data_IF_568851250607
#
_entry.id   IF_568851250607
#
_cell.length_a   1.000
_cell.length_b   1.000
_cell.length_c   1.000
_cell.angle_alpha   90.00
_cell.angle_beta   90.00
_cell.angle_gamma   90.00
#
_symmetry.space_group_name_H-M   'P 1'
#
loop_
_entity.id
_entity.type
_entity.pdbx_description
1 polymer ?
#
# COMPACT_ATOMS: atom_id res chain seq x y z
N UNK A 1 10.08 -45.47 14.38
CA UNK A 1 10.22 -44.26 13.44
C UNK A 1 11.92 -44.35 13.46
N UNK A 2 12.53 -44.20 12.16
CA UNK A 2 13.80 -44.09 12.09
C UNK A 2 14.27 -42.90 11.69
N UNK A 3 15.01 -42.21 12.50
CA UNK A 3 15.56 -41.17 12.74
C UNK A 3 16.93 -41.40 11.14
N UNK A 4 16.47 -40.84 10.27
CA UNK A 4 17.21 -40.44 8.89
C UNK A 4 18.60 -39.62 9.97
N UNK A 5 19.63 -40.29 9.46
CA UNK A 5 21.35 -39.72 9.53
C UNK A 5 21.47 -39.24 8.44
N UNK A 6 21.41 -38.11 8.28
CA UNK A 6 21.79 -36.81 7.25
C UNK A 6 23.49 -37.83 6.51
N UNK A 7 23.71 -37.47 5.17
CA UNK A 7 24.18 -37.96 4.67
C UNK A 7 25.91 -37.44 4.86
N UNK A 8 27.15 -37.97 5.04
CA UNK A 8 28.62 -37.21 4.93
C UNK A 8 28.51 -36.13 4.37
N UNK A 9 28.19 -35.92 3.22
CA UNK A 9 27.79 -34.84 2.15
C UNK A 9 27.44 -34.15 2.95
N UNK A 10 26.24 -33.93 3.49
CA UNK A 10 24.97 -32.81 3.91
C UNK A 10 25.56 -32.08 5.28
N UNK A 11 26.07 -33.59 5.88
CA UNK A 11 26.93 -33.23 7.33
C UNK A 11 28.34 -32.15 7.00
N UNK A 12 29.25 -32.30 5.84
CA UNK A 12 30.18 -31.61 5.88
C UNK A 12 30.16 -29.94 5.12
N UNK A 13 28.47 -30.05 4.32
CA UNK A 13 28.05 -28.75 4.17
C UNK A 13 27.55 -27.56 5.08
N UNK A 14 27.04 -28.57 6.33
CA UNK A 14 26.30 -28.18 7.44
C UNK A 14 27.40 -26.99 8.51
N UNK A 15 28.86 -28.17 8.59
CA UNK A 15 29.93 -27.81 9.10
C UNK A 15 30.54 -26.85 8.34
N UNK A 16 30.54 -26.52 6.98
CA UNK A 16 31.12 -25.41 6.13
C UNK A 16 29.78 -24.30 6.95
N UNK A 17 28.52 -24.88 6.53
CA UNK A 17 27.80 -23.31 6.46
C UNK A 17 28.13 -22.66 8.49
N UNK A 18 28.33 -23.77 9.24
CA UNK A 18 28.29 -23.40 10.66
C UNK A 18 30.12 -22.24 10.58
N UNK A 19 30.77 -22.74 10.19
CA UNK A 19 31.98 -22.61 10.23
C UNK A 19 31.95 -20.72 9.85
N UNK A 20 31.06 -20.43 8.62
CA UNK A 20 30.72 -19.67 7.66
C UNK A 20 29.80 -18.16 8.80
N UNK A 21 28.85 -19.07 9.38
CA UNK A 21 28.49 -18.13 10.26
C UNK A 21 29.11 -17.88 11.53
N UNK A 22 29.54 -18.43 12.29
CA UNK A 22 30.57 -18.32 13.52
C UNK A 22 31.60 -17.24 13.07
N UNK A 23 31.89 -16.92 12.17
CA UNK A 23 33.27 -16.37 12.15
C UNK A 23 32.65 -14.40 11.73
N UNK A 24 31.07 -14.19 11.80
CA UNK A 24 30.65 -13.02 11.22
C UNK A 24 30.71 -12.27 12.76
N UNK A 25 31.48 -11.49 13.13
CA UNK A 25 31.89 -10.94 15.00
C UNK A 25 30.74 -9.73 13.95
N UNK A 26 29.64 -10.04 15.71
CA UNK A 26 28.37 -9.39 15.82
C UNK A 26 29.01 -8.26 16.45
N UNK A 27 28.76 -7.01 15.31
CA UNK A 27 29.05 -6.19 15.61
C UNK A 27 28.47 -5.17 17.06
N UNK A 28 29.28 -5.17 17.94
CA UNK A 28 29.15 -4.81 19.13
C UNK A 28 28.32 -3.26 19.34
N UNK A 29 27.42 -3.21 19.90
CA UNK A 29 26.12 -2.22 19.96
C UNK A 29 27.07 -1.00 20.98
N UNK A 30 27.02 0.23 20.29
CA UNK A 30 27.74 1.28 21.20
C UNK A 30 26.63 1.27 22.77
N UNK A 31 27.50 1.02 23.33
CA UNK A 31 26.62 1.52 25.12
C UNK A 31 26.95 2.91 25.29
N UNK A 32 25.99 3.62 25.48
CA UNK A 32 25.99 5.30 25.60
C UNK A 32 25.95 5.40 26.92
N UNK A 33 27.75 6.37 27.12
CA UNK A 33 27.84 6.51 28.70
C UNK A 33 27.10 8.01 29.33
N UNK A 34 27.05 8.18 30.56
CA UNK A 34 26.17 9.32 30.90
C UNK A 34 26.85 10.61 30.84
N UNK A 35 28.09 10.45 30.18
CA UNK A 35 29.12 11.89 29.89
C UNK A 35 28.84 12.17 28.63
N UNK A 36 28.43 10.92 27.58
CA UNK A 36 28.24 11.04 25.78
C UNK A 36 27.19 11.31 25.99
N UNK A 37 25.64 11.25 26.80
CA UNK A 37 24.03 11.75 26.95
C UNK A 37 24.46 13.12 27.20
N UNK A 38 25.26 13.72 28.35
CA UNK A 38 25.78 14.95 28.85
C UNK A 38 26.43 15.80 27.57
N UNK A 39 26.63 15.46 26.74
CA UNK A 39 27.45 16.12 25.55
C UNK A 39 26.05 16.48 24.99
N UNK A 40 25.45 15.59 24.06
CA UNK A 40 24.01 15.72 23.15
C UNK A 40 23.36 16.36 23.78
N UNK A 41 22.85 16.59 24.93
CA UNK A 41 22.17 17.14 25.52
C UNK A 41 22.46 19.23 25.83
N UNK A 42 24.23 19.16 25.81
CA UNK A 42 24.36 20.56 26.01
C UNK A 42 24.49 20.97 24.42
N UNK A 43 25.21 19.82 23.27
CA UNK A 43 25.69 20.67 22.39
C UNK A 43 24.87 20.13 21.14
N UNK A 44 24.03 19.15 21.29
CA UNK A 44 23.66 18.52 19.91
C UNK A 44 22.61 20.23 18.97
N UNK A 45 22.00 20.79 19.88
CA UNK A 45 21.21 21.63 19.18
C UNK A 45 21.72 23.24 18.25
N UNK A 46 23.43 23.03 18.84
CA UNK A 46 23.93 24.42 18.01
C UNK A 46 25.19 23.63 17.32
N UNK A 47 25.41 22.26 17.35
CA UNK A 47 26.43 22.08 16.33
C UNK A 47 26.53 21.16 15.72
N UNK A 48 27.25 20.68 14.32
CA UNK A 48 26.95 19.99 13.54
C UNK A 48 27.20 18.68 14.10
N UNK A 49 26.04 17.79 13.14
CA UNK A 49 26.15 16.11 13.73
C UNK A 49 27.54 15.87 13.57
N UNK A 50 27.81 15.96 12.44
CA UNK A 50 29.39 15.56 11.67
C UNK A 50 30.44 15.66 12.73
N UNK A 51 30.64 16.70 13.39
CA UNK A 51 31.48 17.07 14.50
C UNK A 51 31.64 16.18 15.48
N UNK A 52 30.58 16.48 16.07
CA UNK A 52 30.26 15.94 16.98
C UNK A 52 30.62 14.41 17.25
N UNK A 53 30.16 13.46 15.98
CA UNK A 53 29.88 11.88 15.88
C UNK A 53 31.50 11.74 15.80
N UNK A 54 32.58 12.55 14.88
CA UNK A 54 33.94 12.58 14.61
C UNK A 54 34.28 12.33 16.33
N UNK A 55 34.31 13.57 16.88
CA UNK A 55 34.71 13.84 18.06
C UNK A 55 34.44 12.51 19.45
N UNK A 56 33.31 11.72 19.12
CA UNK A 56 32.92 10.65 19.98
C UNK A 56 33.24 9.76 19.73
N UNK A 57 33.87 9.46 18.19
CA UNK A 57 33.99 8.25 17.31
C UNK A 57 33.13 7.14 16.68
N UNK A 58 32.12 8.24 17.39
CA UNK A 58 30.69 7.21 16.52
C UNK A 58 30.21 7.85 15.16
N UNK A 59 29.19 7.02 14.54
CA UNK A 59 28.94 7.54 13.48
C UNK A 59 27.76 8.17 13.29
N UNK A 60 27.87 9.56 12.38
CA UNK A 60 26.70 10.14 12.58
C UNK A 60 25.00 9.57 12.55
N UNK A 61 24.62 8.41 12.40
CA UNK A 61 23.61 8.02 12.48
C UNK A 61 23.74 7.26 13.93
N UNK A 62 24.78 7.07 14.63
CA UNK A 62 24.26 6.44 15.77
C UNK A 62 23.91 7.69 16.37
N UNK A 63 24.51 9.28 16.64
CA UNK A 63 24.52 10.21 17.00
C UNK A 63 23.46 10.89 17.07
N UNK A 64 22.14 10.72 15.76
CA UNK A 64 20.80 10.73 15.53
C UNK A 64 20.01 10.14 16.18
N UNK A 65 20.33 8.57 16.17
CA UNK A 65 19.09 8.00 16.65
C UNK A 65 19.48 7.64 18.22
N UNK A 66 20.43 8.40 19.07
CA UNK A 66 20.25 8.78 20.42
C UNK A 66 19.47 10.07 20.61
N UNK A 67 19.70 11.08 19.91
CA UNK A 67 19.31 12.39 19.92
C UNK A 67 17.56 12.67 19.93
N UNK A 68 17.50 11.61 18.86
CA UNK A 68 15.45 10.95 18.65
C UNK A 68 15.22 10.65 20.08
N UNK A 69 15.94 9.55 20.59
CA UNK A 69 15.57 8.75 21.74
C UNK A 69 15.22 9.42 22.79
N UNK A 70 16.19 11.18 22.81
CA UNK A 70 16.90 11.64 23.74
C UNK A 70 15.79 12.84 23.96
N UNK A 71 14.80 12.76 22.56
CA UNK A 71 13.83 14.53 22.33
C UNK A 71 14.37 15.16 21.93
N UNK A 72 15.99 15.16 21.42
CA UNK A 72 16.59 16.44 21.09
C UNK A 72 16.23 16.66 19.52
N UNK A 73 16.52 18.18 19.79
CA UNK A 73 15.98 18.56 18.16
C UNK A 73 17.35 19.91 17.86
N UNK A 74 17.42 20.44 16.63
CA UNK A 74 18.28 21.32 16.27
C UNK A 74 17.74 22.61 17.05
N UNK A 75 18.46 23.96 16.95
CA UNK A 75 18.08 25.08 17.64
C UNK A 75 17.79 25.49 16.01
N UNK A 76 16.79 26.48 16.51
CA UNK A 76 16.50 27.15 15.19
C UNK A 76 17.39 27.99 14.46
N UNK A 77 18.41 29.06 15.08
CA UNK A 77 19.74 29.25 14.92
C UNK A 77 20.80 28.72 14.14
N UNK A 78 20.67 27.30 14.62
CA UNK A 78 21.40 26.40 13.88
C UNK A 78 20.49 26.21 12.62
N UNK A 79 19.65 25.59 12.54
CA UNK A 79 18.69 25.36 11.08
C UNK A 79 18.86 26.71 10.06
N UNK A 80 19.06 27.98 10.62
CA UNK A 80 19.02 28.71 9.89
C UNK A 80 20.58 29.28 9.55
N UNK A 81 21.72 28.37 9.71
CA UNK A 81 23.00 29.20 9.35
C UNK A 81 23.50 27.96 8.73
N UNK A 82 24.05 28.24 7.53
CA UNK A 82 25.21 27.61 6.50
C UNK A 82 25.32 26.60 6.84
N UNK A 83 25.58 25.83 8.26
CA UNK A 83 25.90 24.31 8.53
C UNK A 83 24.81 23.59 8.37
N UNK A 84 23.64 23.85 9.04
CA UNK A 84 22.55 22.96 8.96
C UNK A 84 22.66 21.79 7.53
N UNK A 85 23.09 22.31 6.49
CA UNK A 85 22.96 21.96 5.20
C UNK A 85 21.34 22.17 4.44
N UNK A 86 21.07 23.00 5.17
CA UNK A 86 19.85 23.56 4.51
C UNK A 86 19.71 23.96 3.18
N UNK A 87 19.15 24.10 1.98
CA UNK A 87 19.42 24.63 1.02
C UNK A 87 18.90 26.38 0.98
N UNK A 88 19.68 27.43 0.97
CA UNK A 88 19.47 28.39 0.95
C UNK A 88 19.17 29.58 -0.30
N UNK A 89 18.84 27.98 -1.60
CA UNK A 89 18.66 28.74 -2.76
C UNK A 89 19.83 28.65 -3.72
N UNK A 90 20.68 28.85 -3.21
CA UNK A 90 22.32 28.54 -3.62
C UNK A 90 23.14 27.55 -3.50
N UNK A 91 22.86 26.94 -2.58
CA UNK A 91 23.79 25.64 -1.98
C UNK A 91 22.97 24.71 -3.54
N UNK A 92 23.46 23.78 -4.19
CA UNK A 92 23.33 22.91 -5.01
C UNK A 92 22.74 23.30 -6.20
N UNK A 93 22.55 24.48 -6.71
CA UNK A 93 21.60 25.23 -7.69
C UNK A 93 22.47 24.72 -8.90
N UNK A 94 24.06 24.98 -9.17
CA UNK A 94 24.12 24.03 -10.01
C UNK A 94 23.63 22.53 -10.94
N UNK A 95 23.14 21.75 -9.59
CA UNK A 95 23.06 20.62 -9.62
C UNK A 95 21.21 20.53 -10.18
N UNK A 96 20.70 21.48 -10.14
CA UNK A 96 19.29 21.98 -10.57
C UNK A 96 18.76 22.04 -11.87
N UNK A 97 17.63 21.39 -12.14
CA UNK A 97 17.42 21.06 -13.64
C UNK A 97 16.90 22.52 -13.71
N UNK A 98 17.51 22.94 -15.25
CA UNK A 98 17.35 24.78 -15.21
C UNK A 98 16.08 24.54 -15.91
N UNK A 99 15.12 25.64 -15.63
CA UNK A 99 14.10 26.01 -16.33
C UNK A 99 14.28 26.24 -17.85
N UNK A 100 13.46 25.11 -18.27
CA UNK A 100 13.84 25.29 -20.11
C UNK A 100 14.15 24.09 -20.62
N UNK A 101 14.87 23.36 -19.50
CA UNK A 101 15.91 22.04 -19.89
C UNK A 101 15.17 20.87 -20.59
N UNK A 102 15.32 20.63 -21.30
CA UNK A 102 14.67 19.47 -22.19
C UNK A 102 15.31 18.05 -22.10
N UNK A 103 14.20 17.31 -21.09
CA UNK A 103 15.29 15.45 -20.72
C UNK A 103 15.55 15.35 -21.63
N UNK A 104 16.52 14.23 -22.32
CA UNK A 104 16.92 13.42 -22.51
C UNK A 104 15.59 12.10 -23.52
N UNK A 105 15.24 12.01 -22.98
CA UNK A 105 14.44 11.17 -22.71
C UNK A 105 12.56 11.98 -23.33
N UNK A 106 12.93 13.01 -23.34
CA UNK A 106 11.36 13.72 -23.87
C UNK A 106 11.23 13.11 -25.40
N UNK A 107 9.94 12.68 -25.95
CA UNK A 107 9.32 12.01 -26.88
C UNK A 107 9.57 10.61 -27.13
N UNK A 108 10.71 10.22 -26.53
CA UNK A 108 11.01 9.05 -26.53
C UNK A 108 9.24 8.16 -25.89
N UNK A 109 8.73 7.03 -26.53
CA UNK A 109 7.90 6.12 -26.54
C UNK A 109 8.79 5.31 -25.57
N UNK A 110 8.89 5.09 -24.37
CA UNK A 110 9.99 3.79 -23.68
C UNK A 110 10.73 4.25 -23.93
N UNK A 111 11.58 3.45 -22.60
CA UNK A 111 13.29 3.56 -22.55
C UNK A 111 13.10 1.83 -23.51
N UNK A 112 14.47 1.91 -24.30
CA UNK A 112 15.29 1.05 -24.96
C UNK A 112 15.19 0.10 -23.59
N UNK A 113 14.68 -1.36 -23.93
CA UNK A 113 14.65 -2.46 -23.15
C UNK A 113 16.03 -3.04 -23.44
N UNK A 114 17.27 -2.74 -21.96
CA UNK A 114 18.37 -3.23 -22.22
C UNK A 114 18.59 -4.47 -20.95
N UNK A 115 19.62 -5.48 -21.19
CA UNK A 115 19.89 -6.77 -20.74
C UNK A 115 18.61 -7.48 -20.74
N UNK A 116 17.96 -7.99 -19.55
CA UNK A 116 17.54 -9.11 -19.15
C UNK A 116 15.51 -8.36 -18.92
N UNK A 117 15.79 -7.10 -19.08
CA UNK A 117 14.47 -6.35 -19.62
C UNK A 117 14.18 -6.86 -20.60
N UNK A 118 14.16 -6.95 -21.63
CA UNK A 118 13.90 -8.00 -23.39
C UNK A 118 13.28 -8.79 -23.06
N UNK A 119 13.66 -9.89 -21.78
CA UNK A 119 12.99 -11.21 -21.62
C UNK A 119 11.38 -10.84 -20.70
N UNK A 120 11.65 -10.07 -20.10
CA UNK A 120 10.64 -9.65 -18.65
C UNK A 120 9.22 -8.40 -19.25
N UNK A 121 9.45 -7.91 -20.31
CA UNK A 121 8.48 -6.77 -21.07
C UNK A 121 7.78 -7.29 -21.19
N UNK A 122 5.95 -6.48 -20.81
CA UNK A 122 5.11 -6.87 -21.39
C UNK A 122 4.93 -6.92 -23.21
N UNK A 123 5.16 -8.20 -23.76
CA UNK A 123 4.41 -7.96 -25.24
C UNK A 123 3.40 -7.33 -25.60
N UNK A 124 3.53 -6.90 -26.47
CA UNK A 124 1.67 -5.69 -27.31
C UNK A 124 0.53 -7.07 -27.54
N UNK A 125 -0.42 -6.69 -26.59
CA UNK A 125 -1.59 -7.79 -26.98
C UNK A 125 -1.38 -9.04 -25.60
N UNK A 126 -0.25 -8.89 -24.66
CA UNK A 126 -0.05 -9.82 -23.94
C UNK A 126 -1.55 -9.50 -22.78
N UNK A 127 -2.79 -10.55 -22.43
CA UNK A 127 -3.56 -10.61 -21.63
C UNK A 127 -3.44 -10.92 -20.27
N UNK A 128 -3.73 -10.49 -19.14
CA UNK A 128 -3.40 -11.03 -17.70
C UNK A 128 -4.10 -12.24 -17.48
N UNK A 129 -3.29 -13.17 -16.55
CA UNK A 129 -3.51 -14.51 -16.48
C UNK A 129 -4.90 -14.51 -15.95
N UNK A 130 -5.82 -13.44 -15.82
CA UNK A 130 -7.02 -13.76 -14.85
C UNK A 130 -8.08 -13.32 -16.42
N UNK A 131 -7.57 -13.03 -17.61
CA UNK A 131 -8.21 -12.64 -18.75
C UNK A 131 -9.28 -13.85 -19.30
N UNK A 132 -10.55 -13.66 -19.10
CA UNK A 132 -11.66 -14.35 -19.72
C UNK A 132 -12.31 -14.01 -21.19
N UNK A 133 -12.61 -14.71 -21.71
CA UNK A 133 -12.82 -14.64 -22.57
C UNK A 133 -14.69 -14.29 -22.94
N UNK A 134 -14.84 -13.50 -24.18
CA UNK A 134 -16.49 -12.80 -24.30
C UNK A 134 -17.37 -14.21 -23.50
N UNK A 135 -18.99 -13.76 -22.99
CA UNK A 135 -19.71 -14.61 -22.11
C UNK A 135 -18.72 -15.30 -21.39
N UNK A 136 -18.11 -15.22 -20.14
CA UNK A 136 -17.58 -16.09 -19.22
C UNK A 136 -18.43 -14.70 -18.42
N UNK A 137 -18.61 -15.41 -16.93
CA UNK A 137 -19.57 -15.34 -15.83
C UNK A 137 -18.27 -14.98 -14.94
N UNK A 138 -18.91 -14.08 -13.89
CA UNK A 138 -17.84 -14.12 -12.45
C UNK A 138 -18.87 -13.52 -11.22
N UNK A 139 -18.33 -13.54 -10.34
CA UNK A 139 -18.98 -13.05 -8.72
C UNK A 139 -18.31 -11.94 -8.62
N UNK A 140 -18.62 -10.68 -8.28
CA UNK A 140 -17.69 -9.95 -7.23
C UNK A 140 -17.73 -10.21 -6.04
N UNK A 141 -16.79 -9.41 -5.30
CA UNK A 141 -16.78 -9.33 -3.97
C UNK A 141 -18.10 -8.69 -3.35
N UNK A 142 -18.69 -7.62 -3.92
CA UNK A 142 -20.06 -7.67 -3.52
C UNK A 142 -21.32 -8.34 -3.59
N UNK A 143 -21.23 -9.76 -4.40
CA UNK A 143 -22.16 -10.72 -4.47
C UNK A 143 -23.07 -10.52 -6.05
N UNK A 144 -22.90 -9.69 -7.01
CA UNK A 144 -23.43 -9.16 -8.19
C UNK A 144 -22.93 -10.59 -9.07
N UNK A 145 -23.41 -11.21 -9.57
CA UNK A 145 -23.04 -12.13 -11.32
C UNK A 145 -23.34 -10.93 -12.02
N UNK A 146 -21.93 -11.13 -12.58
CA UNK A 146 -21.41 -10.28 -13.98
C UNK A 146 -21.39 -10.95 -15.23
N UNK A 147 -22.00 -10.87 -16.17
CA UNK A 147 -21.22 -11.30 -17.23
C UNK A 147 -20.32 -10.34 -18.69
N UNK A 148 -19.25 -11.29 -19.08
CA UNK A 148 -18.46 -10.33 -19.84
C UNK A 148 -19.21 -10.25 -21.79
N UNK A 149 -19.38 -8.92 -22.10
CA UNK A 149 -19.96 -8.66 -22.89
C UNK A 149 -19.21 -7.86 -24.21
N UNK A 150 -17.87 -6.72 -23.44
CA UNK A 150 -16.49 -6.82 -24.42
C UNK A 150 -15.25 -7.22 -23.72
N UNK A 151 -14.03 -6.92 -24.94
CA UNK A 151 -12.80 -6.72 -24.42
C UNK A 151 -12.46 -5.73 -24.70
N UNK A 152 -12.94 -4.47 -24.28
CA UNK A 152 -12.24 -2.96 -24.29
C UNK A 152 -10.28 -3.75 -23.83
N UNK A 153 -10.28 -3.95 -22.90
CA UNK A 153 -9.45 -4.36 -21.76
C UNK A 153 -10.04 -3.30 -20.43
N UNK A 154 -11.09 -2.75 -20.40
CA UNK A 154 -11.23 -1.79 -19.24
C UNK A 154 -12.64 -2.50 -18.49
N UNK A 155 -12.62 -3.23 -17.54
CA UNK A 155 -13.08 -4.12 -16.73
C UNK A 155 -14.82 -3.35 -16.11
N UNK A 156 -14.55 -2.04 -15.93
CA UNK A 156 -16.43 -1.33 -15.47
C UNK A 156 -17.09 -1.42 -17.11
N UNK A 157 -16.65 -1.43 -18.51
CA UNK A 157 -17.24 -1.56 -19.66
C UNK A 157 -17.13 -2.93 -20.04
N UNK A 158 -16.57 -3.69 -19.71
CA UNK A 158 -16.53 -4.89 -20.06
C UNK A 158 -17.25 -6.31 -19.65
N UNK A 159 -17.56 -5.95 -18.41
CA UNK A 159 -18.28 -7.02 -17.48
C UNK A 159 -19.73 -6.03 -17.05
N UNK A 160 -20.71 -6.25 -17.56
CA UNK A 160 -22.16 -5.99 -17.06
C UNK A 160 -22.67 -6.84 -16.00
N UNK A 161 -24.05 -6.17 -14.71
CA UNK A 161 -24.57 -7.11 -14.02
C UNK A 161 -25.42 -8.22 -14.98
N UNK A 162 -25.46 -9.03 -15.02
CA UNK A 162 -26.69 -10.30 -15.49
C UNK A 162 -28.12 -9.50 -15.19
N UNK A 163 -28.51 -8.91 -14.16
CA UNK A 163 -29.77 -8.45 -13.43
C UNK A 163 -29.98 -7.15 -14.67
N UNK A 164 -28.94 -6.49 -14.98
CA UNK A 164 -29.17 -5.36 -15.84
C UNK A 164 -29.25 -6.30 -17.48
N UNK A 165 -28.68 -6.88 -17.83
CA UNK A 165 -28.55 -7.45 -19.03
C UNK A 165 -30.43 -8.04 -19.45
N UNK A 166 -30.89 -8.91 -18.10
CA UNK A 166 -32.17 -9.37 -18.14
C UNK A 166 -32.99 -8.21 -18.27
N UNK A 167 -32.71 -6.96 -17.61
CA UNK A 167 -33.72 -5.94 -17.83
C UNK A 167 -33.63 -5.46 -18.86
N UNK A 168 -32.92 -5.13 -19.81
CA UNK A 168 -32.68 -4.98 -21.08
C UNK A 168 -33.12 -5.74 -22.22
N UNK A 169 -33.28 -6.91 -22.04
CA UNK A 169 -33.91 -8.06 -22.63
C UNK A 169 -35.12 -8.10 -22.76
N UNK A 170 -35.95 -7.31 -21.42
CA UNK A 170 -37.65 -7.48 -21.58
C UNK A 170 -38.06 -5.83 -21.68
N UNK A 171 -37.06 -4.78 -21.13
CA UNK A 171 -37.90 -3.93 -20.72
C UNK A 171 -37.36 -2.63 -21.58
N UNK A 172 -36.16 -3.08 -22.65
CA UNK A 172 -35.22 -1.99 -22.74
C UNK A 172 -34.26 -1.26 -21.59
N UNK A 173 -33.58 0.17 -22.28
CA UNK A 173 -32.38 0.35 -22.09
C UNK A 173 -32.33 0.65 -20.87
N UNK A 174 -31.93 0.78 -19.70
CA UNK A 174 -32.17 1.63 -18.13
C UNK A 174 -31.99 2.81 -18.45
N UNK A 175 -32.93 3.70 -18.29
CA UNK A 175 -33.27 5.35 -18.74
C UNK A 175 -31.75 5.73 -17.13
N UNK A 176 -31.36 7.43 -18.08
CA UNK A 176 -30.25 7.76 -17.22
C UNK A 176 -30.76 7.91 -15.64
N UNK A 177 -29.94 7.98 -14.88
CA UNK A 177 -29.95 8.36 -13.68
C UNK A 177 -30.95 7.13 -12.64
N UNK A 178 -31.60 6.34 -13.56
CA UNK A 178 -32.37 5.09 -12.70
C UNK A 178 -31.16 4.01 -12.72
N UNK A 179 -31.63 3.29 -11.97
CA UNK A 179 -30.46 1.67 -11.26
C UNK A 179 -31.44 0.94 -11.23
N UNK A 180 -31.49 -0.66 -12.00
CA UNK A 180 -31.63 -1.47 -11.21
C UNK A 180 -31.84 -2.51 -10.46
N UNK A 181 -32.89 -2.67 -9.24
CA UNK A 181 -32.59 -3.14 -7.82
C UNK A 181 -33.56 -4.43 -7.55
N UNK A 182 -32.53 -5.54 -6.53
CA UNK A 182 -33.34 -6.74 -6.25
C UNK A 182 -34.07 -6.22 -5.27
N UNK A 183 -35.58 -6.36 -5.31
CA UNK A 183 -36.54 -6.30 -4.37
C UNK A 183 -36.23 -7.26 -3.26
N UNK A 184 -35.74 -8.41 -3.36
CA UNK A 184 -36.00 -8.82 -1.89
C UNK A 184 -34.60 -9.08 -1.59
N UNK A 185 -33.48 -7.99 -2.00
CA UNK A 185 -32.46 -8.01 -1.50
C UNK A 185 -31.42 -8.70 -1.74
N UNK A 186 -32.11 -10.21 -2.29
CA UNK A 186 -30.40 -11.38 -2.67
C UNK A 186 -30.22 -11.02 -3.86
N UNK A 187 -28.99 -10.87 -4.02
CA UNK A 187 -28.06 -10.20 -5.72
C UNK A 187 -27.75 -11.64 -6.28
N UNK A 188 -28.67 -13.06 -5.91
CA UNK A 188 -28.00 -14.67 -6.46
C UNK A 188 -29.38 -15.07 -7.24
N UNK A 189 -30.79 -13.88 -6.40
CA UNK A 189 -32.13 -14.96 -6.98
C UNK A 189 -32.76 -14.08 -8.60
N UNK A 190 -31.75 -13.98 -9.62
CA UNK A 190 -32.17 -13.40 -10.79
C UNK A 190 -33.20 -13.72 -11.54
N UNK A 191 -34.60 -12.72 -10.99
CA UNK A 191 -35.76 -12.88 -11.51
C UNK A 191 -36.38 -11.50 -12.13
N UNK A 192 -37.30 -11.73 -13.39
CA UNK A 192 -37.56 -10.44 -13.65
C UNK A 192 -38.71 -9.97 -13.13
N UNK A 193 -39.61 -10.76 -12.10
CA UNK A 193 -40.33 -10.21 -10.92
C UNK A 193 -39.49 -9.49 -9.69
N UNK A 194 -38.38 -10.24 -9.81
CA UNK A 194 -37.83 -9.77 -8.47
C UNK A 194 -36.14 -8.31 -8.58
N UNK A 195 -36.83 -8.15 -10.35
CA UNK A 195 -36.16 -6.47 -10.07
C UNK A 195 -37.71 -5.71 -10.41
N UNK A 196 -36.74 -4.31 -10.03
CA UNK A 196 -37.40 -3.06 -10.09
C UNK A 196 -36.21 -2.15 -10.33
N UNK A 197 -36.96 -1.05 -11.05
CA UNK A 197 -36.32 0.33 -11.33
C UNK A 197 -36.60 1.11 -10.42
N UNK A 198 -35.29 1.97 -10.35
CA UNK A 198 -35.69 3.18 -8.96
C UNK A 198 -34.25 3.93 -9.05
N UNK A 199 -34.63 5.42 -9.08
CA UNK A 199 -33.79 6.32 -9.25
C UNK A 199 -32.78 6.06 -7.65
N UNK A 200 -31.47 6.65 -7.73
CA UNK A 200 -30.55 6.80 -6.90
C UNK A 200 -30.76 6.90 -5.81
N UNK A 201 -31.48 8.21 -5.81
CA UNK A 201 -32.00 8.86 -4.63
C UNK A 201 -33.28 8.20 -3.69
N UNK A 202 -34.04 7.32 -4.39
CA UNK A 202 -35.14 6.43 -3.69
C UNK A 202 -34.01 5.28 -3.20
N UNK A 203 -33.27 4.58 -4.20
CA UNK A 203 -32.03 3.67 -3.08
C UNK A 203 -31.66 4.35 -2.44
N UNK A 204 -31.24 5.22 -2.25
CA UNK A 204 -30.01 5.81 -1.23
C UNK A 204 -30.96 6.13 0.11
N UNK A 205 -32.46 6.25 -0.05
CA UNK A 205 -32.90 6.85 1.13
C UNK A 205 -33.45 5.54 1.48
N UNK A 206 -33.74 4.12 0.89
CA UNK A 206 -34.02 2.95 1.39
C UNK A 206 -32.32 2.35 2.09
N UNK A 207 -31.60 2.42 1.60
CA UNK A 207 -30.39 1.87 2.43
C UNK A 207 -29.33 2.86 3.42
N UNK A 208 -29.87 4.40 3.60
CA UNK A 208 -29.58 5.03 4.57
C UNK A 208 -29.93 4.49 6.34
N UNK A 209 -28.83 4.81 7.26
CA UNK A 209 -29.07 4.64 8.35
C UNK A 209 -30.60 5.92 8.90
N UNK A 210 -30.56 7.16 8.69
CA UNK A 210 -31.34 8.07 8.85
C UNK A 210 -32.63 7.79 8.90
N UNK A 211 -33.34 6.75 7.70
CA UNK A 211 -34.44 6.32 8.10
C UNK A 211 -35.07 5.72 9.52
N UNK A 212 -34.02 5.16 10.53
CA UNK A 212 -34.21 5.12 11.54
C UNK A 212 -34.69 5.54 12.83
N UNK A 213 -35.42 5.84 13.66
CA UNK A 213 -35.06 6.24 14.84
C UNK A 213 -33.82 6.76 15.52
N UNK A 214 -33.85 7.95 16.33
CA UNK A 214 -31.77 8.01 17.02
C UNK A 214 -31.38 6.63 17.87
N UNK A 215 -32.69 6.06 19.07
CA UNK A 215 -32.09 4.86 19.87
C UNK A 215 -31.37 3.54 18.98
N UNK A 216 -32.37 3.24 17.66
CA UNK A 216 -31.59 2.58 17.03
C UNK A 216 -30.36 2.86 16.14
N UNK A 217 -29.79 4.12 15.52
CA UNK A 217 -28.81 4.66 15.45
C UNK A 217 -27.70 4.16 15.62
N UNK A 218 -28.50 4.80 17.74
CA UNK A 218 -27.11 4.94 18.84
C UNK A 218 -26.81 2.78 18.97
N UNK A 219 -27.53 2.54 18.78
CA UNK A 219 -27.60 0.56 18.73
C UNK A 219 -26.72 0.29 17.52
N UNK A 220 -27.03 0.65 16.25
CA UNK A 220 -26.36 0.29 14.93
C UNK A 220 -24.66 0.50 15.20
N UNK A 221 -24.34 1.95 15.57
CA UNK A 221 -23.33 2.50 15.89
C UNK A 221 -22.63 1.51 16.79
N UNK A 222 -23.02 1.39 17.92
CA UNK A 222 -22.21 0.64 19.13
C UNK A 222 -22.19 -0.50 18.30
N UNK A 223 -23.20 -1.41 17.68
CA UNK A 223 -22.56 -2.66 17.16
C UNK A 223 -21.35 -2.45 16.23
N UNK A 224 -21.72 -1.73 15.63
CA UNK A 224 -20.51 -1.33 14.50
C UNK A 224 -19.14 -1.17 15.03
N UNK A 225 -19.17 -0.18 16.18
CA UNK A 225 -17.79 -0.26 17.11
C UNK A 225 -17.05 -1.31 17.68
N UNK A 226 -18.27 -2.11 18.32
CA UNK A 226 -17.60 -3.80 18.82
C UNK A 226 -17.35 -4.37 17.21
N UNK A 227 -17.81 -4.27 16.50
CA UNK A 227 -17.66 -5.30 14.86
C UNK A 227 -15.66 -5.02 14.51
N UNK A 228 -16.04 -3.70 14.75
CA UNK A 228 -14.88 -3.59 14.56
C UNK A 228 -13.51 -3.72 15.48
N UNK A 229 -13.61 -3.31 16.77
CA UNK A 229 -12.36 -4.03 17.90
C UNK A 229 -12.30 -5.31 17.54
N UNK A 230 -13.30 -6.21 17.71
CA UNK A 230 -12.93 -7.12 17.21
C UNK A 230 -11.97 -8.13 16.22
N UNK A 231 -12.30 -7.22 15.13
CA UNK A 231 -11.75 -7.57 13.61
C UNK A 231 -10.15 -6.96 14.19
N UNK A 232 -9.90 -6.17 14.99
CA UNK A 232 -8.94 -5.54 15.12
C UNK A 232 -7.96 -6.55 16.00
N UNK A 233 -8.85 -6.39 16.90
CA UNK A 233 -7.66 -7.95 18.14
C UNK A 233 -7.62 -9.12 17.29
N UNK A 234 -8.17 -9.79 16.33
CA UNK A 234 -8.23 -11.16 15.77
C UNK A 234 -7.54 -10.59 14.51
N UNK A 235 -6.79 -9.72 14.55
CA UNK A 235 -5.74 -8.93 13.82
C UNK A 235 -4.68 -9.25 14.15
N UNK A 236 -4.46 -8.11 15.19
CA UNK A 236 -3.59 -8.54 15.91
C UNK A 236 -2.42 -9.70 17.01
N UNK A 237 -3.90 -11.10 16.99
CA UNK A 237 -3.48 -11.81 17.05
C UNK A 237 -2.86 -13.08 15.67
N UNK A 238 -2.83 -12.67 15.19
CA UNK A 238 -2.57 -13.16 13.96
C UNK A 238 -1.25 -12.82 13.62
N UNK A 239 -1.01 -11.65 13.87
CA UNK A 239 0.57 -11.26 13.81
C UNK A 239 1.74 -11.38 14.86
#
# INVERSE_FOLDING_TARGET
MTLQCLSPLALAFLEQARAKLCSTSVAQRHVWTTAEEGTLLDRYANERTEDLAAEMGLSVHQVHAKACRLGLNKSEEFLLSTQSGRLDGTLGAQYRFCKGSTPWNKGLKGLPARGRAVETQFKKGNKPGNWLPIGSTRITPDGYQQRKITDTGYPPVDWQGVHILLWEEHHGPVPINLCVCFKDGNKSHISLGNLELLTRAERMRRNTIHRYPEELKSAIRAIGKLKRTIREAEHEKQD
#
